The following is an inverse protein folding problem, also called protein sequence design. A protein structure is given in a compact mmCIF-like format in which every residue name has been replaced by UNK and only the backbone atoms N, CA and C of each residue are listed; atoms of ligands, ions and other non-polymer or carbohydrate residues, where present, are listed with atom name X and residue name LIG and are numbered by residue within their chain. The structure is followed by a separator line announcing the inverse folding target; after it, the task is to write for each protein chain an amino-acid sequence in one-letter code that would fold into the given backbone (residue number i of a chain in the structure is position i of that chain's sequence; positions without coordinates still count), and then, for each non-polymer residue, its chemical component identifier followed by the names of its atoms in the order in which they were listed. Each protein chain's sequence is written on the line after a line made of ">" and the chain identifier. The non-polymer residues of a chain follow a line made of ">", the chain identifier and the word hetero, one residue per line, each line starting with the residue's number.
data_IF_683092998147
#
_entry.id   IF_683092998147
#
_cell.length_a   1.000
_cell.length_b   1.000
_cell.length_c   1.000
_cell.angle_alpha   90.00
_cell.angle_beta   90.00
_cell.angle_gamma   90.00
#
_symmetry.space_group_name_H-M   'P 1'
#
loop_
_entity.id
_entity.type
_entity.pdbx_description
1 polymer ?
#
# COMPACT_ATOMS: atom_id res chain seq x y z
N UNK A 1 12.35 18.00 4.77
CA UNK A 1 11.42 16.87 4.90
C UNK A 1 11.71 16.08 6.28
N UNK A 2 10.50 16.08 6.85
CA UNK A 2 10.65 15.17 7.88
C UNK A 2 10.73 13.92 7.86
N UNK A 3 11.33 13.35 8.74
CA UNK A 3 11.35 11.50 8.60
C UNK A 3 10.73 10.74 8.30
N UNK A 4 9.32 11.06 8.78
CA UNK A 4 8.19 10.33 8.64
C UNK A 4 7.68 11.03 7.32
N UNK A 5 7.56 11.83 7.21
CA UNK A 5 7.09 12.07 5.47
C UNK A 5 8.05 12.11 4.56
N UNK A 6 8.96 11.66 4.83
CA UNK A 6 10.12 10.81 3.67
C UNK A 6 9.32 9.23 3.90
N UNK A 7 9.63 8.57 4.58
CA UNK A 7 8.80 7.33 4.80
C UNK A 7 7.38 7.60 4.10
N UNK A 8 6.45 8.30 4.03
CA UNK A 8 5.16 8.22 3.58
C UNK A 8 5.15 8.23 2.49
N UNK A 9 5.91 9.17 1.91
CA UNK A 9 6.02 9.99 0.45
C UNK A 9 6.74 8.87 -0.50
N UNK A 10 7.93 8.26 -0.15
CA UNK A 10 8.40 7.34 -0.72
C UNK A 10 7.85 5.88 -0.29
N UNK A 11 7.34 5.78 0.21
CA UNK A 11 6.55 4.64 0.04
C UNK A 11 5.22 4.16 -0.52
N UNK A 12 4.53 5.48 -0.31
CA UNK A 12 3.17 5.43 -1.30
C UNK A 12 3.73 5.27 -2.94
N UNK A 13 4.39 5.85 -3.36
CA UNK A 13 4.92 6.26 -4.66
C UNK A 13 5.93 4.60 -4.83
N UNK A 14 6.33 4.41 -4.16
CA UNK A 14 6.79 3.00 -4.43
C UNK A 14 5.56 1.68 -5.06
N UNK A 15 4.83 1.74 -3.59
CA UNK A 15 3.59 0.85 -3.95
C UNK A 15 2.77 1.13 -5.22
N UNK A 16 2.48 2.67 -5.37
CA UNK A 16 1.82 2.69 -7.28
C UNK A 16 2.63 2.43 -8.22
N UNK A 17 4.06 2.69 -7.95
CA UNK A 17 5.07 2.02 -8.92
C UNK A 17 4.88 0.49 -9.15
N UNK A 18 4.87 -0.20 -8.10
CA UNK A 18 4.15 -1.44 -8.03
C UNK A 18 2.73 -2.07 -8.48
N UNK A 19 2.15 -0.85 -8.83
CA UNK A 19 0.42 -1.53 -9.18
C UNK A 19 -0.57 -1.78 -8.16
N UNK A 20 -0.29 -1.61 -7.26
CA UNK A 20 -1.03 -1.70 -6.08
C UNK A 20 -2.23 -0.42 -6.33
N UNK A 21 -3.30 -0.78 -6.05
CA UNK A 21 -4.31 0.45 -5.75
C UNK A 21 -4.20 1.26 -4.80
N UNK A 22 -4.57 2.76 -5.32
CA UNK A 22 -4.28 3.76 -4.34
C UNK A 22 -4.38 3.24 -3.03
N UNK A 23 -5.94 2.91 -2.58
CA UNK A 23 -5.90 2.75 -1.40
C UNK A 23 -5.06 2.11 -0.27
N UNK A 24 -4.64 0.79 -1.23
CA UNK A 24 -3.84 0.06 -0.56
C UNK A 24 -2.16 0.93 -0.53
N UNK A 25 -2.20 1.78 -1.45
CA UNK A 25 -0.45 2.86 -1.36
C UNK A 25 -0.75 3.70 -0.44
N UNK A 26 -1.94 4.22 0.24
CA UNK A 26 -2.01 5.59 0.82
C UNK A 26 -1.57 4.64 2.17
N UNK A 27 -2.51 3.56 2.38
CA UNK A 27 -2.97 2.64 3.84
C UNK A 27 -0.87 2.22 4.30
N UNK A 28 -0.26 1.79 3.05
CA UNK A 28 0.42 1.75 3.28
C UNK A 28 1.72 2.58 3.70
N UNK A 29 1.48 3.91 3.14
CA UNK A 29 2.22 4.87 3.95
C UNK A 29 2.09 5.24 5.28
N UNK A 30 0.79 5.11 5.97
CA UNK A 30 0.88 4.85 7.40
C UNK A 30 1.27 4.03 8.16
N UNK A 31 1.08 2.61 7.33
CA UNK A 31 1.53 1.65 8.13
C UNK A 31 3.30 2.00 8.32
N UNK A 32 3.94 2.07 7.71
CA UNK A 32 5.19 2.22 7.39
C UNK A 32 5.37 3.47 8.03
N UNK A 33 5.28 4.54 8.22
CA UNK A 33 5.16 5.46 8.84
C UNK A 33 4.88 4.80 10.79
N UNK A 34 3.89 4.48 10.94
CA UNK A 34 3.76 3.47 12.54
C UNK A 34 5.36 2.85 12.53
N UNK A 35 5.44 1.65 11.81
CA UNK A 35 6.54 1.23 11.88
C UNK A 35 8.05 1.57 12.23
N UNK A 36 8.28 3.13 11.87
CA UNK A 36 9.53 3.70 11.52
C UNK A 36 9.69 4.19 12.99
N UNK A 37 8.72 5.00 13.66
CA UNK A 37 8.20 5.46 14.92
C UNK A 37 8.89 4.72 16.57
N UNK A 38 8.62 3.42 16.55
CA UNK A 38 9.34 3.20 17.33
C UNK A 38 10.66 2.14 17.18
N UNK A 39 11.43 2.10 16.09
CA UNK A 39 12.61 1.85 15.55
C UNK A 39 13.63 2.46 16.03
N UNK A 40 14.42 1.96 16.92
CA UNK A 40 15.59 2.25 17.36
C UNK A 40 16.62 3.16 16.12
N UNK A 41 16.97 4.62 15.94
CA UNK A 41 17.44 5.25 15.15
C UNK A 41 19.49 4.55 15.19
N UNK A 42 19.84 4.14 16.31
CA UNK A 42 20.89 3.19 16.70
C UNK A 42 21.22 2.34 16.21
N UNK A 43 20.51 1.44 15.59
CA UNK A 43 20.74 0.14 15.21
C UNK A 43 20.80 -0.09 13.80
N UNK A 44 21.14 0.43 12.43
CA UNK A 44 21.64 0.46 11.47
C UNK A 44 21.36 1.85 10.62
N UNK A 45 21.70 2.88 10.38
CA UNK A 45 22.03 3.93 9.55
C UNK A 45 22.03 3.82 8.62
N UNK A 46 21.36 3.56 7.70
CA UNK A 46 20.88 3.51 6.39
C UNK A 46 19.93 2.44 5.67
N UNK A 47 19.66 1.11 6.66
CA UNK A 47 18.92 0.64 6.02
C UNK A 47 16.94 0.60 6.38
N UNK A 48 16.78 1.22 7.35
CA UNK A 48 15.46 1.48 8.10
C UNK A 48 14.34 1.44 6.83
N UNK A 49 14.92 2.24 5.93
CA UNK A 49 13.75 2.56 4.72
C UNK A 49 13.25 1.00 4.15
N UNK A 50 14.23 0.27 3.95
CA UNK A 50 14.48 -1.20 3.06
C UNK A 50 14.05 -1.66 3.75
N UNK A 51 13.58 -1.43 5.36
CA UNK A 51 12.71 -2.76 6.29
C UNK A 51 11.33 -1.99 6.34
N UNK A 52 11.34 -0.66 5.73
CA UNK A 52 10.04 -0.26 6.30
C UNK A 52 9.06 -0.87 4.71
N UNK A 53 10.13 -0.49 3.76
CA UNK A 53 9.39 -1.05 2.50
C UNK A 53 9.08 -2.87 2.15
N UNK A 54 10.04 -3.27 2.73
CA UNK A 54 9.77 -4.86 2.59
C UNK A 54 8.83 -5.23 3.39
N UNK A 55 8.47 -4.45 5.40
CA UNK A 55 7.46 -4.72 5.93
C UNK A 55 6.37 -4.11 5.23
N UNK A 56 6.11 -3.37 4.70
CA UNK A 56 5.04 -2.65 4.06
C UNK A 56 4.36 -3.22 2.81
N UNK A 57 5.23 -3.90 2.31
CA UNK A 57 5.07 -4.91 0.72
C UNK A 57 4.16 -6.16 1.01
N UNK A 58 5.03 -6.57 2.38
CA UNK A 58 4.04 -8.01 2.74
C UNK A 58 2.68 -7.53 3.32
N UNK A 59 2.74 -6.15 4.29
CA UNK A 59 1.43 -5.57 4.65
C UNK A 59 0.42 -5.66 3.33
N UNK A 60 0.77 -5.01 1.84
CA UNK A 60 0.30 -4.48 0.99
C UNK A 60 -0.47 -5.86 0.34
N UNK A 61 0.15 -7.01 0.40
CA UNK A 61 0.10 -8.23 -0.26
C UNK A 61 -1.20 -8.89 0.23
N UNK A 62 -0.88 -8.45 2.05
CA UNK A 62 -2.22 -9.19 2.74
C UNK A 62 -3.27 -8.17 2.98
N UNK A 63 -3.58 -6.93 2.44
CA UNK A 63 -4.33 -6.26 1.93
C UNK A 63 -4.96 -6.35 0.83
N UNK A 64 -4.74 -6.86 -0.06
CA UNK A 64 -4.93 -6.82 -1.71
C UNK A 64 -5.10 -8.34 -1.92
N UNK A 65 -6.02 -9.15 -1.06
CA UNK A 65 -7.06 -10.47 -1.82
C UNK A 65 -7.08 -10.78 -3.43
N UNK A 66 -6.00 -11.37 -3.90
CA UNK A 66 -6.14 -11.52 -5.26
C UNK A 66 -7.06 -10.97 -6.09
N UNK A 67 -8.65 -11.09 -5.64
CA UNK A 67 -9.74 -10.94 -6.29
C UNK A 67 -9.65 -9.19 -6.49
N UNK A 68 -8.71 -8.39 -5.67
CA UNK A 68 -8.85 -6.95 -5.97
C UNK A 68 -8.07 -6.56 -7.31
N UNK A 69 -6.99 -7.21 -7.14
CA UNK A 69 -5.87 -6.79 -7.94
C UNK A 69 -6.09 -7.39 -9.54
N UNK A 70 -6.93 -7.82 -9.65
CA UNK A 70 -8.16 -8.39 -10.78
C UNK A 70 -9.41 -7.49 -11.17
N UNK A 71 -10.05 -6.65 -10.26
CA UNK A 71 -11.32 -5.97 -10.42
C UNK A 71 -11.03 -4.78 -11.37
N UNK A 72 -9.59 -4.28 -11.55
CA UNK A 72 -9.06 -3.52 -12.54
C UNK A 72 -9.43 -3.53 -13.95
N UNK A 73 -9.49 -4.36 -14.27
CA UNK A 73 -9.68 -5.80 -15.33
C UNK A 73 -11.43 -5.67 -15.66
N UNK A 74 -12.34 -5.47 -15.51
CA UNK A 74 -13.65 -5.10 -15.94
C UNK A 74 -14.45 -3.89 -16.15
N UNK A 75 -14.53 -3.52 -17.54
CA UNK A 75 -15.72 -2.83 -18.06
C UNK A 75 -16.38 -3.36 -18.27
N UNK A 76 -17.66 -2.96 -17.56
CA UNK A 76 -19.28 -3.58 -18.36
C UNK A 76 -19.51 -5.09 -17.73
N UNK A 77 -20.55 -5.10 -16.93
CA UNK A 77 -21.72 -6.14 -17.12
C UNK A 77 -22.60 -4.83 -16.43
N UNK A 78 -23.61 -4.31 -16.48
CA UNK A 78 -24.84 -3.30 -16.28
C UNK A 78 -25.56 -5.04 -16.38
N UNK A 79 -26.06 -5.22 -15.38
CA UNK A 79 -27.29 -6.27 -14.98
C UNK A 79 -28.45 -5.33 -15.14
N UNK A 80 -29.04 -5.18 -15.92
CA UNK A 80 -30.50 -4.59 -15.62
C UNK A 80 -30.83 -5.33 -14.60
N UNK A 81 -32.11 -4.75 -13.71
CA UNK A 81 -32.74 -5.63 -12.98
C UNK A 81 -33.75 -6.89 -13.61
N UNK A 82 -34.60 -7.42 -13.49
CA UNK A 82 -35.53 -8.58 -14.10
C UNK A 82 -37.32 -7.69 -13.40
N UNK A 83 -38.00 -6.86 -14.16
CA UNK A 83 -38.91 -6.18 -13.87
C UNK A 83 -39.83 -7.80 -13.60
N UNK A 84 -40.61 -7.77 -12.50
CA UNK A 84 -41.65 -8.77 -12.10
C UNK A 84 -42.65 -8.15 -12.97
N UNK A 85 -43.10 -8.77 -14.22
CA UNK A 85 -44.63 -9.31 -14.48
C UNK A 85 -44.77 -10.36 -15.19
#
# INVERSE_FOLDING_TARGET
>A
MNPTDFIRKHITSSLMAEGFPEQAALGGGLVGVDHYRPMPQASRRGRTYDDCLHYVRQWAKGQTTSVERKAKKKPGREVAPPGLF
#
